data_IF_246871140565
#
_entry.id   IF_246871140565
#
_cell.length_a   1.000
_cell.length_b   1.000
_cell.length_c   1.000
_cell.angle_alpha   90.00
_cell.angle_beta   90.00
_cell.angle_gamma   90.00
#
_symmetry.space_group_name_H-M   'P 1'
#
loop_
_entity.id
_entity.type
_entity.pdbx_description
1 polymer ?
#
# COMPACT_ATOMS: atom_id res chain seq x y z
N UNK A 1 16.60 -0.67 31.31
CA UNK A 1 18.20 -0.77 30.35
C UNK A 1 18.63 0.73 30.18
N UNK A 2 19.22 1.37 31.34
CA UNK A 2 19.20 2.57 31.51
C UNK A 2 20.03 3.56 30.59
N UNK A 3 20.97 2.94 29.35
CA UNK A 3 21.99 4.02 28.64
C UNK A 3 21.30 3.65 27.58
N UNK A 4 20.06 3.03 26.73
CA UNK A 4 20.16 2.71 25.86
C UNK A 4 19.32 4.09 24.89
N UNK A 5 20.20 4.48 23.86
CA UNK A 5 19.10 5.92 23.27
C UNK A 5 18.32 4.85 22.25
N UNK A 6 16.73 4.93 22.10
CA UNK A 6 15.99 4.59 21.31
C UNK A 6 15.58 5.88 20.50
N UNK A 7 15.18 5.60 19.21
CA UNK A 7 14.52 6.64 17.95
C UNK A 7 13.58 5.83 17.26
N UNK A 8 12.13 6.85 17.50
CA UNK A 8 10.97 6.22 16.87
C UNK A 8 10.31 7.09 15.51
N UNK A 9 9.99 6.41 14.43
CA UNK A 9 9.76 7.64 13.38
C UNK A 9 8.58 6.89 12.93
N UNK A 10 7.55 7.80 12.49
CA UNK A 10 6.30 7.97 11.93
C UNK A 10 5.54 8.80 10.86
N UNK A 11 6.40 7.81 9.79
CA UNK A 11 6.86 8.98 8.56
C UNK A 11 5.24 9.32 7.57
N UNK A 12 4.45 8.02 7.66
CA UNK A 12 2.87 8.39 6.74
C UNK A 12 1.93 9.43 7.26
N UNK A 13 1.79 10.15 6.41
CA UNK A 13 0.84 11.25 6.70
C UNK A 13 -0.53 10.37 6.30
N UNK A 14 -1.60 10.31 7.83
CA UNK A 14 -3.01 9.19 7.66
C UNK A 14 -3.94 9.89 7.27
N UNK A 15 -4.95 9.94 6.14
CA UNK A 15 -6.00 10.74 6.33
C UNK A 15 -7.09 9.35 6.89
N UNK A 16 -7.85 9.66 7.47
CA UNK A 16 -8.87 8.99 8.40
C UNK A 16 -10.31 9.82 8.39
N UNK A 17 -11.35 8.39 7.64
CA UNK A 17 -12.71 9.19 8.41
C UNK A 17 -13.58 8.89 7.15
N UNK A 18 -14.98 8.48 7.24
CA UNK A 18 -15.93 8.54 6.11
C UNK A 18 -15.82 9.73 5.24
N UNK A 19 -15.72 9.28 3.75
CA UNK A 19 -15.52 9.96 2.50
C UNK A 19 -14.22 10.55 2.25
N UNK A 20 -13.41 10.23 2.90
CA UNK A 20 -11.76 11.27 3.13
C UNK A 20 -11.54 10.85 1.45
N UNK A 21 -11.78 9.91 0.86
CA UNK A 21 -11.41 9.52 -0.71
C UNK A 21 -12.07 11.10 -1.26
N UNK A 22 -12.42 11.48 -1.06
CA UNK A 22 -13.12 12.37 -2.05
C UNK A 22 -12.39 13.42 -1.38
N UNK A 23 -11.00 14.04 -0.69
CA UNK A 23 -10.01 15.10 -0.82
C UNK A 23 -8.44 14.41 -1.60
N UNK A 24 -8.83 13.31 -2.19
CA UNK A 24 -7.71 12.68 -2.75
C UNK A 24 -7.11 13.36 -4.14
N UNK A 25 -8.34 13.77 -4.71
CA UNK A 25 -7.73 15.18 -5.88
C UNK A 25 -6.97 16.07 -5.79
N UNK A 26 -7.59 16.64 -4.32
CA UNK A 26 -6.85 17.94 -4.04
C UNK A 26 -5.57 17.97 -3.36
N UNK A 27 -5.45 16.74 -2.59
CA UNK A 27 -3.94 16.33 -1.98
C UNK A 27 -3.03 15.81 -3.12
N UNK A 28 -3.76 15.68 -4.20
CA UNK A 28 -2.33 15.36 -5.95
C UNK A 28 -1.86 16.36 -6.21
N UNK A 29 -3.20 17.76 -6.12
CA UNK A 29 -3.02 18.81 -6.60
C UNK A 29 -1.92 19.64 -5.91
N UNK A 30 -2.20 19.82 -4.74
CA UNK A 30 -1.09 20.32 -3.77
C UNK A 30 -0.13 19.48 -4.05
N UNK A 31 0.61 18.82 -3.83
CA UNK A 31 1.71 17.70 -4.70
C UNK A 31 2.37 18.71 -6.00
N UNK A 32 1.56 19.46 -6.75
CA UNK A 32 1.88 20.05 -8.13
C UNK A 32 1.85 18.66 -9.35
N UNK A 33 1.30 17.55 -8.61
CA UNK A 33 1.26 16.32 -9.99
C UNK A 33 -0.06 16.62 -10.40
N UNK A 34 0.00 15.99 -11.91
CA UNK A 34 -1.40 15.61 -12.59
C UNK A 34 -1.76 14.70 -13.85
N UNK A 35 -1.07 13.72 -13.49
CA UNK A 35 -1.07 12.31 -14.11
C UNK A 35 -0.77 11.02 -13.48
N UNK A 36 -1.07 10.18 -13.33
CA UNK A 36 -0.46 9.29 -12.74
C UNK A 36 -1.29 7.84 -12.89
N UNK A 37 -0.62 6.85 -12.84
CA UNK A 37 -1.35 5.08 -12.96
C UNK A 37 -2.91 5.45 -11.04
N UNK A 38 -3.64 5.07 -11.54
CA UNK A 38 -4.43 4.47 -10.77
C UNK A 38 -4.27 2.40 -10.78
N UNK A 39 -3.27 1.77 -9.74
CA UNK A 39 -3.23 0.52 -9.79
C UNK A 39 -3.85 -0.06 -9.24
N UNK A 40 -4.72 -1.05 -9.49
CA UNK A 40 -6.20 -1.77 -8.62
C UNK A 40 -5.98 -3.44 -9.36
N UNK A 41 -6.73 -3.91 -9.32
CA UNK A 41 -7.14 -5.71 -9.71
C UNK A 41 -8.62 -5.57 -10.16
N UNK A 42 -8.58 -6.64 -10.63
CA UNK A 42 -9.83 -6.75 -11.60
C UNK A 42 -11.04 -7.29 -10.91
N UNK A 43 -10.85 -7.78 -9.31
CA UNK A 43 -11.57 -7.77 -8.35
C UNK A 43 -12.70 -6.19 -7.88
N UNK A 44 -11.95 -5.33 -7.96
CA UNK A 44 -12.35 -4.21 -7.68
C UNK A 44 -12.86 -3.47 -9.12
N UNK A 45 -12.70 -3.58 -9.69
CA UNK A 45 -12.99 -3.07 -11.17
C UNK A 45 -14.45 -3.32 -11.07
N UNK A 46 -14.80 -4.88 -10.85
CA UNK A 46 -16.10 -5.37 -10.73
C UNK A 46 -16.70 -5.23 -9.80
N UNK A 47 -16.20 -5.11 -8.66
CA UNK A 47 -16.98 -4.29 -7.54
C UNK A 47 -17.38 -2.36 -7.76
N UNK A 48 -17.11 -2.11 -9.08
CA UNK A 48 -17.45 -0.52 -9.66
C UNK A 48 -16.87 0.33 -8.42
N UNK A 49 -15.69 -0.29 -7.80
CA UNK A 49 -15.35 0.57 -6.70
C UNK A 49 -14.05 1.72 -7.77
N UNK A 50 -13.18 1.12 -8.63
CA UNK A 50 -12.26 2.36 -9.02
C UNK A 50 -13.05 3.01 -10.07
N UNK A 51 -14.10 2.80 -10.42
CA UNK A 51 -15.61 3.54 -11.16
C UNK A 51 -15.66 5.21 -10.50
N UNK A 52 -15.96 4.63 -8.97
CA UNK A 52 -16.26 5.57 -7.89
C UNK A 52 -15.31 6.47 -7.82
N UNK A 53 -14.10 6.34 -7.39
CA UNK A 53 -12.92 6.59 -7.71
C UNK A 53 -12.63 7.63 -8.18
N UNK A 54 -12.48 6.87 -10.43
CA UNK A 54 -12.35 7.74 -10.96
C UNK A 54 -13.28 9.32 -11.14
N UNK A 55 -14.37 8.77 -11.06
CA UNK A 55 -15.53 10.02 -10.93
C UNK A 55 -14.82 10.84 -10.27
N UNK A 56 -14.26 11.12 -8.41
CA UNK A 56 -13.70 12.29 -8.36
C UNK A 56 -12.88 12.64 -8.92
N UNK A 57 -12.47 12.36 -10.00
CA UNK A 57 -10.85 13.47 -10.71
C UNK A 57 -12.00 14.07 -11.89
N UNK A 58 -13.16 13.97 -12.58
CA UNK A 58 -13.60 14.16 -13.59
C UNK A 58 -13.41 15.26 -13.89
N UNK A 59 -13.35 16.65 -12.80
CA UNK A 59 -13.34 17.88 -12.94
C UNK A 59 -11.83 18.63 -12.48
N UNK A 60 -11.32 17.80 -12.11
CA UNK A 60 -9.87 18.38 -11.19
C UNK A 60 -9.02 18.85 -11.99
N UNK A 61 -8.91 18.28 -12.94
CA UNK A 61 -7.81 18.91 -13.84
C UNK A 61 -6.62 17.64 -13.75
N UNK A 62 -7.01 16.60 -13.42
CA UNK A 62 -5.55 15.58 -13.26
C UNK A 62 -6.32 14.24 -14.14
N UNK A 63 -5.05 13.73 -14.81
CA UNK A 63 -5.33 12.61 -15.42
C UNK A 63 -4.97 11.08 -15.09
N UNK A 64 -6.27 10.40 -14.66
CA UNK A 64 -5.99 8.97 -13.76
C UNK A 64 -5.61 8.08 -15.04
N UNK A 65 -4.75 7.13 -14.70
CA UNK A 65 -4.59 6.06 -15.91
C UNK A 65 -4.78 4.66 -15.21
N UNK A 66 -5.67 3.88 -15.83
CA UNK A 66 -5.67 2.45 -15.15
C UNK A 66 -5.06 1.41 -15.29
N UNK A 67 -4.30 0.82 -14.04
CA UNK A 67 -3.40 -0.24 -14.53
C UNK A 67 -4.29 -1.18 -13.22
N UNK A 68 -4.84 -2.22 -14.03
CA UNK A 68 -6.01 -2.93 -13.09
C UNK A 68 -5.58 -4.64 -13.72
N UNK A 69 -4.20 -5.09 -13.50
CA UNK A 69 -3.68 -6.28 -14.25
C UNK A 69 -3.08 -6.87 -12.97
N UNK A 70 -3.23 -6.52 -11.90
CA UNK A 70 -2.49 -6.85 -10.45
C UNK A 70 -3.31 -8.33 -10.24
N UNK A 71 -2.44 -9.14 -9.66
CA UNK A 71 -2.96 -10.78 -9.06
C UNK A 71 -2.93 -10.45 -7.92
N UNK A 72 -3.56 -11.42 -7.53
CA UNK A 72 -3.83 -11.92 -5.86
C UNK A 72 -2.31 -12.25 -5.16
N UNK A 73 -1.30 -13.04 -5.95
CA UNK A 73 -0.19 -12.80 -5.78
C UNK A 73 0.48 -12.29 -6.78
N UNK A 74 0.99 -10.99 -6.53
CA UNK A 74 1.77 -10.23 -7.66
C UNK A 74 3.63 -10.71 -7.90
N UNK A 75 3.36 -10.84 -8.98
CA UNK A 75 4.89 -10.91 -10.07
C UNK A 75 5.22 -9.92 -10.41
N UNK A 76 6.69 -10.16 -10.57
CA UNK A 76 7.21 -9.13 -11.33
C UNK A 76 6.67 -8.43 -12.82
N UNK A 77 6.15 -9.24 -13.29
CA UNK A 77 5.39 -8.63 -14.39
C UNK A 77 4.46 -8.05 -14.19
N UNK A 78 3.80 -8.05 -13.45
CA UNK A 78 2.82 -6.67 -12.81
C UNK A 78 3.58 -5.64 -12.57
N UNK A 79 4.56 -5.54 -11.97
CA UNK A 79 5.60 -4.54 -11.64
C UNK A 79 5.91 -3.98 -13.21
N UNK A 80 7.01 -4.69 -13.93
CA UNK A 80 7.39 -4.28 -15.46
C UNK A 80 6.13 -3.86 -16.48
N UNK A 81 5.23 -4.18 -16.15
CA UNK A 81 3.59 -3.60 -16.93
C UNK A 81 3.44 -2.49 -16.69
N UNK A 82 2.72 -2.64 -15.38
CA UNK A 82 2.46 -1.23 -14.60
C UNK A 82 3.80 -0.19 -14.58
N UNK A 83 4.67 -0.55 -14.52
CA UNK A 83 5.55 0.62 -15.35
C UNK A 83 5.92 0.81 -15.98
N UNK A 84 5.92 0.09 -17.32
CA UNK A 84 5.61 1.01 -18.78
C UNK A 84 4.69 2.07 -18.72
N UNK A 85 3.38 1.43 -17.88
CA UNK A 85 2.33 2.64 -18.12
C UNK A 85 2.74 3.55 -17.91
N UNK A 86 3.30 3.43 -16.29
CA UNK A 86 3.87 4.83 -15.84
C UNK A 86 4.78 5.70 -16.27
N UNK A 87 5.59 4.73 -17.21
CA UNK A 87 6.12 5.91 -18.19
C UNK A 87 6.05 6.25 -18.96
N UNK A 88 5.04 5.16 -20.23
CA UNK A 88 4.78 5.59 -21.49
C UNK A 88 3.71 6.95 -21.66
N UNK A 89 3.03 6.66 -20.01
CA UNK A 89 1.98 8.09 -20.10
C UNK A 89 3.07 9.42 -19.64
N UNK A 90 4.04 9.72 -19.19
CA UNK A 90 4.37 10.62 -18.32
C UNK A 90 4.08 11.08 -17.23
N UNK A 91 3.65 9.98 -16.23
CA UNK A 91 3.27 9.86 -14.90
C UNK A 91 3.60 10.47 -14.01
N UNK A 92 3.30 11.65 -12.79
CA UNK A 92 3.96 11.94 -12.01
C UNK A 92 3.70 11.63 -10.85
N UNK A 93 2.93 10.63 -10.25
CA UNK A 93 2.58 10.28 -8.89
C UNK A 93 1.96 8.95 -9.01
N UNK A 94 1.67 7.88 -8.25
CA UNK A 94 0.75 7.23 -8.23
C UNK A 94 -0.31 6.96 -7.22
N UNK A 95 -1.22 6.06 -7.50
CA UNK A 95 -2.29 5.61 -6.40
C UNK A 95 -2.40 4.33 -6.52
N UNK A 96 -2.08 3.44 -5.41
CA UNK A 96 -2.41 2.11 -5.15
C UNK A 96 -4.23 2.08 -4.75
N UNK A 97 -4.90 1.26 -5.22
CA UNK A 97 -6.26 1.16 -4.77
C UNK A 97 -6.22 -0.27 -4.71
N UNK A 98 -7.09 -0.40 -3.03
CA UNK A 98 -6.78 -1.82 -2.97
C UNK A 98 -6.30 -2.77 -1.92
N UNK A 99 -6.03 -3.99 -2.11
CA UNK A 99 -6.04 -4.79 -0.77
C UNK A 99 -4.18 -4.36 -0.93
N UNK A 100 -3.57 -5.29 -0.13
CA UNK A 100 -2.08 -5.67 -0.17
C UNK A 100 -1.34 -5.66 -1.51
N UNK A 101 -2.00 -6.52 -2.64
CA UNK A 101 -1.06 -6.69 -3.72
C UNK A 101 -1.50 -5.21 -4.93
N UNK A 102 -2.12 -4.72 -4.76
CA UNK A 102 -2.16 -3.36 -5.14
C UNK A 102 -1.17 -2.94 -4.62
N UNK A 103 -1.31 -2.61 -3.49
CA UNK A 103 -0.16 -1.24 -2.82
C UNK A 103 1.32 -2.28 -3.06
N UNK A 104 1.45 -3.37 -2.67
CA UNK A 104 2.60 -4.04 -3.15
C UNK A 104 3.30 -3.64 -4.30
N UNK A 105 2.54 -4.02 -5.94
CA UNK A 105 3.28 -3.36 -6.90
C UNK A 105 2.73 -1.96 -7.09
N UNK A 106 1.89 -1.03 -6.61
CA UNK A 106 2.03 -0.11 -6.91
C UNK A 106 3.47 0.84 -6.16
N UNK A 107 3.54 0.00 -4.72
CA UNK A 107 4.71 0.22 -4.19
C UNK A 107 6.39 0.38 -5.02
N UNK A 108 6.40 -0.64 -5.79
CA UNK A 108 7.27 -1.55 -6.31
C UNK A 108 7.35 -1.08 -7.94
N UNK A 109 6.56 -0.24 -8.58
CA UNK A 109 6.60 0.86 -9.60
C UNK A 109 7.18 2.01 -9.60
N UNK A 110 6.70 2.51 -7.87
CA UNK A 110 7.00 3.63 -7.48
C UNK A 110 9.04 3.20 -7.47
N UNK A 111 9.68 2.21 -7.11
CA UNK A 111 11.00 2.39 -7.11
C UNK A 111 11.67 2.10 -8.68
N UNK A 112 10.79 1.44 -9.47
CA UNK A 112 10.96 1.07 -10.84
C UNK A 112 10.76 2.03 -11.83
N UNK A 113 10.08 3.46 -11.37
CA UNK A 113 9.94 3.99 -12.09
C UNK A 113 10.95 5.35 -12.62
N UNK A 114 11.84 5.49 -11.33
CA UNK A 114 13.14 5.86 -11.57
C UNK A 114 14.38 5.01 -11.17
N UNK A 115 14.17 3.78 -10.73
CA UNK A 115 15.70 2.68 -10.93
C UNK A 115 15.22 1.75 -11.98
N UNK A 116 16.71 1.35 -12.45
CA UNK A 116 17.35 0.98 -13.38
C UNK A 116 17.23 -0.97 -12.92
N UNK A 117 17.82 -1.91 -14.01
CA UNK A 117 18.10 -3.10 -14.30
C UNK A 117 16.13 -4.27 -13.94
N UNK A 118 17.07 -4.87 -13.15
CA UNK A 118 16.19 -6.08 -12.81
C UNK A 118 15.47 -6.08 -11.49
N UNK A 119 14.60 -6.55 -11.37
CA UNK A 119 13.65 -6.58 -10.06
C UNK A 119 14.64 -7.32 -8.71
N UNK A 120 15.18 -8.06 -9.03
CA UNK A 120 15.99 -9.13 -8.34
C UNK A 120 16.99 -8.27 -7.65
N UNK A 121 17.68 -7.79 -7.46
CA UNK A 121 18.90 -6.83 -7.40
C UNK A 121 18.34 -6.24 -6.04
N UNK A 122 16.89 -5.50 -6.28
CA UNK A 122 16.60 -4.81 -4.51
C UNK A 122 15.64 -5.94 -3.86
N UNK A 123 16.19 -7.15 -3.94
CA UNK A 123 16.10 -8.39 -3.29
C UNK A 123 15.87 -8.00 -1.40
N UNK A 124 16.00 -7.70 -0.86
CA UNK A 124 16.40 -7.00 1.04
C UNK A 124 17.19 -8.35 1.57
N UNK A 125 17.15 -9.20 1.31
CA UNK A 125 17.85 -10.50 1.62
C UNK A 125 19.29 -10.76 0.94
N UNK A 126 19.45 -9.65 0.23
CA UNK A 126 20.59 -9.39 -1.02
C UNK A 126 21.42 -8.29 -0.46
N UNK A 127 20.45 -7.64 0.14
CA UNK A 127 21.11 -6.18 0.36
C UNK A 127 20.59 -4.82 -0.76
N UNK A 128 19.53 -5.12 -0.93
CA UNK A 128 18.77 -4.32 -2.00
C UNK A 128 18.52 -3.46 -1.84
N UNK A 129 18.21 -3.17 -0.56
CA UNK A 129 17.61 -1.89 -0.02
C UNK A 129 18.36 -0.69 -0.22
N UNK A 130 19.93 -0.78 0.14
CA UNK A 130 20.66 0.16 -0.26
C UNK A 130 20.84 0.75 -1.60
N UNK A 131 20.35 -0.06 -2.60
CA UNK A 131 20.27 0.31 -3.81
C UNK A 131 19.14 1.32 -4.35
N UNK A 132 18.15 1.80 -3.82
CA UNK A 132 16.76 2.23 -3.23
C UNK A 132 17.23 3.89 -3.00
N UNK A 133 17.08 4.67 -3.94
CA UNK A 133 17.40 6.23 -3.80
C UNK A 133 15.81 6.66 -3.67
N UNK A 134 15.92 7.94 -2.61
CA UNK A 134 14.81 8.95 -2.55
C UNK A 134 14.72 9.83 -3.46
N UNK A 135 14.56 9.82 -4.69
CA UNK A 135 14.17 9.79 -5.76
C UNK A 135 13.33 10.03 -6.68
N UNK A 136 12.04 8.92 -5.92
CA UNK A 136 10.88 8.59 -6.17
C UNK A 136 9.76 8.98 -6.65
N UNK A 137 8.81 8.91 -7.19
CA UNK A 137 6.81 10.07 -7.52
C UNK A 137 6.76 9.80 -5.80
N UNK A 138 5.73 10.99 -6.00
CA UNK A 138 4.55 10.63 -4.70
C UNK A 138 3.63 8.93 -5.16
N UNK A 139 3.74 8.90 -3.77
CA UNK A 139 2.22 7.28 -3.79
C UNK A 139 1.39 7.45 -2.97
N UNK A 140 0.23 7.64 -2.86
CA UNK A 140 -1.09 7.47 -2.33
C UNK A 140 -1.54 6.31 -2.13
N UNK A 141 -1.53 5.82 -1.31
CA UNK A 141 -1.97 4.89 -0.58
C UNK A 141 -3.61 4.71 -0.38
N UNK A 142 -4.15 4.07 -0.87
CA UNK A 142 -6.03 3.58 -0.23
C UNK A 142 -6.34 2.33 -0.34
N UNK A 143 -6.25 1.73 1.28
CA UNK A 143 -6.83 0.27 1.05
C UNK A 143 -8.10 0.12 1.24
N UNK A 144 -8.55 -0.87 1.09
CA UNK A 144 -10.28 -1.26 0.75
C UNK A 144 -10.49 -2.62 1.37
N UNK A 145 -9.10 -2.89 2.18
CA UNK A 145 -9.14 -4.05 3.28
C UNK A 145 -8.77 -3.47 4.76
N UNK A 146 -8.88 -3.84 5.66
CA UNK A 146 -8.37 -3.44 7.06
C UNK A 146 -7.63 -5.16 7.50
N UNK A 147 -6.66 -5.03 6.82
CA UNK A 147 -5.40 -6.47 7.41
C UNK A 147 -4.05 -6.15 7.10
N UNK A 148 -3.52 -6.25 5.75
CA UNK A 148 -2.00 -6.07 5.54
C UNK A 148 -1.61 -4.77 6.51
N UNK A 149 -1.89 -3.65 6.12
CA UNK A 149 -1.22 -2.54 6.92
C UNK A 149 0.01 -1.72 5.56
N UNK A 150 -0.30 -2.61 4.76
CA UNK A 150 0.90 -2.28 3.45
C UNK A 150 1.01 -0.65 3.09
N UNK A 151 -0.16 -0.10 3.59
CA UNK A 151 -0.61 1.72 3.35
C UNK A 151 0.25 2.60 4.42
N UNK A 152 1.03 1.52 5.34
CA UNK A 152 1.64 2.57 5.84
C UNK A 152 3.26 1.35 6.24
N UNK A 153 3.12 0.74 5.37
CA UNK A 153 4.48 -0.84 5.15
C UNK A 153 5.87 0.19 4.08
N UNK A 154 7.18 -0.17 4.83
CA UNK A 154 7.61 0.49 4.15
C UNK A 154 8.62 -0.91 3.01
N UNK A 155 7.50 -1.94 2.76
CA UNK A 155 8.27 -2.97 2.28
C UNK A 155 6.98 -3.57 1.16
N UNK A 156 7.90 -4.55 0.23
CA UNK A 156 6.77 -4.86 -0.69
C UNK A 156 7.21 -6.36 -1.42
N UNK A 157 5.89 -7.20 -1.30
CA UNK A 157 6.04 -8.76 -1.82
C UNK A 157 5.74 -9.21 -2.91
N UNK A 158 6.78 -9.53 -3.98
CA UNK A 158 6.75 -9.92 -5.34
C UNK A 158 7.40 -10.98 -5.31
N UNK A 159 6.64 -11.88 -6.55
CA UNK A 159 7.05 -13.44 -6.87
C UNK A 159 7.59 -13.41 -7.81
N UNK A 160 9.13 -13.37 -7.67
CA UNK A 160 10.00 -13.47 -8.91
C UNK A 160 9.81 -14.68 -9.89
N UNK A 161 9.10 -14.86 -10.71
CA UNK A 161 9.11 -15.66 -11.82
C UNK A 161 10.23 -16.81 -12.12
N UNK A 162 11.33 -16.27 -12.03
CA UNK A 162 12.53 -17.00 -12.69
C UNK A 162 13.44 -17.65 -11.67
N UNK A 163 13.16 -17.29 -10.36
CA UNK A 163 13.37 -18.09 -9.38
C UNK A 163 11.85 -18.71 -8.69
N UNK A 164 10.63 -18.54 -8.83
CA UNK A 164 9.59 -19.01 -8.15
C UNK A 164 9.91 -18.38 -6.66
N UNK A 165 10.67 -17.74 -6.49
CA UNK A 165 10.65 -17.13 -4.94
C UNK A 165 9.70 -15.85 -4.75
N UNK A 166 9.13 -15.75 -3.33
CA UNK A 166 8.66 -14.30 -2.86
C UNK A 166 9.59 -13.46 -2.16
N UNK A 167 10.30 -12.55 -3.25
CA UNK A 167 11.23 -11.47 -2.71
C UNK A 167 10.47 -10.16 -2.17
N UNK A 168 11.28 -10.10 -1.28
CA UNK A 168 10.79 -8.47 -0.40
C UNK A 168 11.80 -7.44 -0.80
N UNK A 169 11.07 -6.43 -1.11
CA UNK A 169 11.86 -4.97 -1.75
C UNK A 169 11.48 -4.22 -0.65
N UNK A 170 12.10 -3.41 0.33
CA UNK A 170 12.20 -2.84 1.39
C UNK A 170 12.94 -1.91 0.97
N UNK A 171 12.74 -1.05 1.70
CA UNK A 171 13.66 0.46 1.89
C UNK A 171 12.78 1.69 2.54
N UNK A 172 13.07 2.59 3.33
CA UNK A 172 12.47 3.99 3.96
C UNK A 172 11.55 4.61 2.97
N UNK A 173 12.16 4.74 2.20
CA UNK A 173 11.66 5.65 1.03
C UNK A 173 10.79 5.07 -0.09
N UNK A 174 10.11 3.50 0.32
CA UNK A 174 9.05 3.09 -0.48
C UNK A 174 7.69 3.36 0.88
N UNK A 175 7.80 4.05 1.60
CA UNK A 175 6.24 4.28 2.17
C UNK A 175 6.00 5.44 1.43
N UNK A 176 3.96 4.91 1.23
CA UNK A 176 3.10 6.15 1.03
C UNK A 176 3.71 7.17 1.58
N UNK A 177 3.48 8.12 0.97
CA UNK A 177 3.44 9.68 0.83
C UNK A 177 2.18 10.13 1.91
N UNK A 178 1.11 9.71 1.41
CA UNK A 178 -0.15 9.92 2.39
C UNK A 178 -1.35 8.13 2.33
N UNK A 179 -1.57 8.15 3.31
CA UNK A 179 -2.42 6.80 3.15
C UNK A 179 -4.00 7.48 3.49
N UNK A 180 -4.90 6.84 2.75
CA UNK A 180 -6.25 7.73 2.70
C UNK A 180 -6.71 6.35 3.51
N UNK A 181 -7.33 6.58 4.43
CA UNK A 181 -8.12 5.11 5.62
C UNK A 181 -9.41 5.43 5.27
N UNK A 182 -10.10 5.28 3.90
CA UNK A 182 -12.04 5.48 4.17
C UNK A 182 -12.82 4.33 4.10
N UNK A 183 -13.43 3.76 5.53
CA UNK A 183 -14.21 2.87 5.76
C UNK A 183 -15.28 2.69 5.18
N UNK A 184 -15.57 3.06 4.44
CA UNK A 184 -16.79 3.51 3.40
C UNK A 184 -16.27 2.51 1.98
N UNK A 185 -14.73 2.43 1.58
CA UNK A 185 -14.32 1.47 0.66
C UNK A 185 -14.17 -0.10 1.58
N UNK A 186 -14.20 -0.24 2.48
CA UNK A 186 -14.50 -1.41 2.81
C UNK A 186 -15.48 -2.26 3.13
N UNK A 187 -17.10 -1.69 2.96
CA UNK A 187 -17.94 -2.14 3.37
C UNK A 187 -18.68 -2.50 2.76
N UNK A 188 -17.82 -3.43 1.38
CA UNK A 188 -18.62 -4.11 0.49
C UNK A 188 -17.75 -5.03 0.09
N UNK A 189 -16.72 -5.56 1.18
CA UNK A 189 -15.92 -6.51 0.81
C UNK A 189 -16.71 -8.08 1.53
N UNK A 190 -16.35 -9.01 0.49
CA UNK A 190 -17.38 -10.00 1.05
C UNK A 190 -16.68 -10.92 2.34
N UNK A 191 -17.88 -11.53 2.83
CA UNK A 191 -17.40 -12.07 4.58
C UNK A 191 -16.28 -12.95 4.29
N UNK A 192 -15.91 -13.71 3.52
CA UNK A 192 -14.83 -14.25 4.06
C UNK A 192 -13.32 -13.64 3.82
N UNK A 193 -13.32 -12.49 2.91
CA UNK A 193 -12.58 -11.81 2.77
C UNK A 193 -12.38 -10.91 4.32
N UNK A 194 -13.19 -10.28 4.80
CA UNK A 194 -13.48 -9.40 5.82
C UNK A 194 -12.88 -11.13 6.85
N UNK A 195 -13.39 -11.81 7.17
CA UNK A 195 -12.83 -12.56 8.39
C UNK A 195 -10.90 -12.69 8.08
N UNK A 196 -10.22 -13.10 6.57
CA UNK A 196 -9.29 -13.28 6.25
C UNK A 196 -8.50 -12.27 7.32
N UNK A 197 -9.00 -11.11 6.46
CA UNK A 197 -7.75 -10.06 6.19
C UNK A 197 -7.84 -9.26 7.98
N UNK A 198 -9.44 -9.79 8.70
CA UNK A 198 -9.30 -9.36 9.71
C UNK A 198 -8.43 -10.08 10.78
N UNK A 199 -8.34 -11.57 10.53
CA UNK A 199 -7.50 -12.32 11.13
C UNK A 199 -6.17 -11.59 11.32
N UNK A 200 -5.62 -11.76 9.81
CA UNK A 200 -5.09 -10.93 9.47
C UNK A 200 -3.97 -9.85 10.44
N UNK A 201 -5.04 -8.51 10.28
CA UNK A 201 -4.99 -7.44 10.97
C UNK A 201 -4.47 -7.97 12.63
N UNK A 202 -5.34 -9.00 13.30
CA UNK A 202 -5.17 -9.42 14.20
C UNK A 202 -3.52 -9.81 15.19
N UNK A 203 -3.10 -10.88 14.02
CA UNK A 203 -1.78 -11.34 14.07
C UNK A 203 -0.70 -10.60 13.55
N UNK A 204 -0.38 -9.78 12.77
CA UNK A 204 0.20 -8.55 12.43
C UNK A 204 0.25 -8.03 13.70
N UNK A 205 -1.28 -7.26 14.63
CA UNK A 205 -0.48 -6.89 15.94
C UNK A 205 -0.48 -7.40 16.98
N UNK A 206 -0.52 -9.25 16.80
CA UNK A 206 0.29 -10.05 18.03
C UNK A 206 1.59 -9.92 17.70
N UNK A 207 2.04 -10.41 16.28
CA UNK A 207 3.52 -10.60 15.94
C UNK A 207 4.33 -9.88 16.15
N UNK A 208 3.88 -7.80 16.47
CA UNK A 208 4.12 -6.84 16.81
C UNK A 208 4.57 -6.41 18.30
N UNK A 209 3.44 -7.22 19.51
CA UNK A 209 3.37 -7.16 20.30
C UNK A 209 4.44 -8.53 20.92
N UNK A 210 4.63 -9.72 20.28
CA UNK A 210 5.51 -10.64 21.11
C UNK A 210 6.79 -10.77 20.60
N UNK A 211 7.28 -9.57 19.35
CA UNK A 211 8.41 -8.82 19.36
C UNK A 211 9.67 -8.91 20.54
N UNK A 212 10.38 -9.14 21.09
CA UNK A 212 11.30 -8.81 21.86
C UNK A 212 12.59 -7.69 21.19
N UNK A 213 11.50 -6.63 21.44
CA UNK A 213 12.39 -5.10 21.34
C UNK A 213 11.59 -4.20 21.69
N UNK A 214 12.43 -3.66 22.28
CA UNK A 214 12.00 -2.32 22.86
C UNK A 214 11.05 -1.05 22.26
N UNK A 215 10.15 -1.15 22.50
CA UNK A 215 9.50 -0.10 21.55
C UNK A 215 7.67 0.06 21.96
N UNK A 216 7.76 0.86 23.13
CA UNK A 216 6.30 1.07 23.37
C UNK A 216 5.23 1.74 22.74
N UNK A 217 6.01 2.40 22.03
CA UNK A 217 4.92 3.05 20.82
C UNK A 217 3.75 1.81 20.08
N UNK A 218 4.78 1.03 19.45
CA UNK A 218 4.50 -0.06 18.94
C UNK A 218 3.62 -0.85 19.89
N UNK A 219 4.07 -1.30 20.80
CA UNK A 219 3.29 -1.89 21.69
C UNK A 219 1.85 -1.51 22.15
N UNK A 220 1.54 -0.28 22.34
CA UNK A 220 0.62 0.25 23.04
C UNK A 220 -0.54 0.20 21.56
N UNK A 221 0.07 0.61 20.56
CA UNK A 221 -0.23 0.36 19.18
C UNK A 221 -1.06 -0.82 18.77
N UNK A 222 -0.29 -2.32 18.86
CA UNK A 222 -0.75 -3.50 19.01
C UNK A 222 -1.57 -3.90 19.76
N UNK A 223 -1.27 -3.53 20.94
CA UNK A 223 -2.87 -4.25 22.26
C UNK A 223 -3.79 -3.29 21.44
N UNK A 224 -3.78 -1.69 21.41
CA UNK A 224 -5.36 -1.19 20.82
C UNK A 224 -5.70 -2.11 19.22
N UNK A 225 -4.75 -2.65 18.55
CA UNK A 225 -5.02 -3.19 17.64
C UNK A 225 -6.18 -4.55 17.43
N UNK A 226 -5.30 -5.30 18.44
CA UNK A 226 -6.29 -6.43 18.51
C UNK A 226 -7.15 -6.43 19.23
N UNK A 227 -7.45 -5.39 20.45
CA UNK A 227 -8.98 -5.25 21.07
C UNK A 227 -9.49 -4.79 20.31
N UNK A 228 -9.25 -4.27 19.35
CA UNK A 228 -10.28 -3.86 17.90
C UNK A 228 -10.61 -4.84 17.39
N UNK A 229 -9.61 -5.81 16.96
CA UNK A 229 -10.41 -6.79 15.95
C UNK A 229 -11.31 -7.84 17.07
N UNK A 230 -10.60 -8.24 18.47
CA UNK A 230 -11.81 -9.37 18.98
C UNK A 230 -13.02 -8.64 18.78
N UNK A 231 -12.84 -7.76 19.00
CA UNK A 231 -14.30 -6.82 19.59
C UNK A 231 -15.11 -6.44 18.44
N UNK A 232 -14.23 -6.92 17.38
CA UNK A 232 -15.62 -5.79 16.17
C UNK A 232 -15.50 -7.20 14.92
N UNK A 233 -14.23 -7.65 14.93
CA UNK A 233 -14.58 -9.02 13.64
C UNK A 233 -16.04 -9.49 13.39
N UNK A 234 -16.19 -10.26 14.44
CA UNK A 234 -17.32 -11.16 14.36
C UNK A 234 -18.81 -10.06 13.58
N UNK A 235 -18.47 -9.05 14.40
CA UNK A 235 -19.66 -8.32 13.68
C UNK A 235 -19.42 -7.75 12.21
N UNK A 236 -17.96 -7.50 12.02
CA UNK A 236 -17.83 -6.89 10.46
C UNK A 236 -17.91 -8.35 9.49
N UNK A 237 -18.36 -9.20 9.72
CA UNK A 237 -17.91 -10.42 8.71
C UNK A 237 -19.64 -11.26 8.34
N UNK A 238 -20.67 -10.50 10.01
CA UNK A 238 -22.30 -11.11 9.76
C UNK A 238 -22.77 -10.01 8.95
#
# INVERSE_FOLDING_TARGET
MPNQRHSYFYPTRIEYGPGVIQELPSMIKESGCSKGPLVTDQGLESAGIPEKVRHLFTDSGIELITYNEVKSNPTCDNVYAGTIVYKESGSTFIVALGGGSPMDVGKTIKVMATHEGPLEQYDDALGGDCLVQNNMPPFYAVPTTAGTGSEVGRSSVILIKATNKKTIIFSPFMLPDIAILDPELTVGLPAGLTAATGVDAFVHNLEAFWVDAFHPFADGIAQRGMALCVKNLERAVV
#
